data_IF_516827657228
#
_entry.id   IF_516827657228
#
_cell.length_a   1.000
_cell.length_b   1.000
_cell.length_c   1.000
_cell.angle_alpha   90.00
_cell.angle_beta   90.00
_cell.angle_gamma   90.00
#
_symmetry.space_group_name_H-M   'P 1'
#
loop_
_entity.id
_entity.type
_entity.pdbx_description
1 polymer ?
#
# COMPACT_ATOMS: atom_id res chain seq x y z
N UNK A 1 20.30 -7.79 54.64
CA UNK A 1 20.15 -7.19 53.68
C UNK A 1 19.29 -8.28 52.60
N UNK A 2 18.03 -7.21 52.59
CA UNK A 2 16.59 -8.12 52.07
C UNK A 2 16.44 -7.90 50.58
N UNK A 3 16.48 -8.47 49.41
CA UNK A 3 16.70 -8.56 48.32
C UNK A 3 15.22 -8.91 47.40
N UNK A 4 14.72 -8.01 46.99
CA UNK A 4 14.22 -7.31 45.81
C UNK A 4 12.67 -8.51 46.02
N UNK A 5 11.97 -8.21 45.86
CA UNK A 5 10.25 -8.50 46.00
C UNK A 5 9.62 -7.32 44.80
N UNK A 6 10.33 -6.79 43.95
CA UNK A 6 9.74 -5.56 43.44
C UNK A 6 10.08 -5.86 41.75
N UNK A 7 9.02 -6.49 41.00
CA UNK A 7 9.82 -7.50 39.57
C UNK A 7 8.83 -7.48 38.75
N UNK A 8 7.75 -8.11 39.55
CA UNK A 8 6.10 -8.43 38.09
C UNK A 8 4.83 -7.67 38.60
N UNK A 9 4.64 -6.64 39.92
CA UNK A 9 3.33 -6.29 39.66
C UNK A 9 3.51 -4.85 39.42
N UNK A 10 5.36 -3.95 39.35
CA UNK A 10 5.35 -2.85 39.30
C UNK A 10 5.71 -2.62 37.44
N UNK A 11 6.10 -4.21 37.14
CA UNK A 11 6.43 -3.89 35.29
C UNK A 11 4.81 -4.42 35.05
N UNK A 12 4.26 -4.69 35.76
CA UNK A 12 2.19 -4.68 34.95
C UNK A 12 2.34 -3.02 35.14
N UNK A 13 2.41 -2.80 35.88
CA UNK A 13 1.93 -0.98 36.56
C UNK A 13 2.17 -0.54 35.16
N UNK A 14 3.41 -0.77 34.63
CA UNK A 14 4.42 0.10 33.71
C UNK A 14 3.71 0.12 32.66
N UNK A 15 3.28 -1.19 32.36
CA UNK A 15 2.56 -1.54 31.25
C UNK A 15 1.41 -1.07 30.82
N UNK A 16 0.26 -0.98 32.52
CA UNK A 16 -0.51 -0.57 31.79
C UNK A 16 -0.49 1.07 31.56
N UNK A 17 0.10 1.74 32.30
CA UNK A 17 0.37 3.04 32.39
C UNK A 17 0.50 3.38 30.78
N UNK A 18 1.40 3.22 30.42
CA UNK A 18 2.17 2.94 28.59
C UNK A 18 0.50 2.31 28.01
N UNK A 19 -0.36 1.40 28.44
CA UNK A 19 -1.10 1.40 27.59
C UNK A 19 -2.54 2.48 27.37
N UNK A 20 -2.42 3.15 28.89
CA UNK A 20 -3.43 3.86 29.09
C UNK A 20 -3.23 5.44 28.32
N UNK A 21 -1.78 5.38 28.06
CA UNK A 21 -1.33 6.73 27.49
C UNK A 21 -1.88 6.25 25.78
N UNK A 22 -1.32 5.43 25.48
CA UNK A 22 -1.30 5.21 23.98
C UNK A 22 -2.98 5.24 23.67
N UNK A 23 -3.55 4.70 24.57
CA UNK A 23 -5.50 5.23 24.24
C UNK A 23 -6.06 6.62 24.31
N UNK A 24 -5.36 7.12 25.77
CA UNK A 24 -5.06 8.49 25.25
C UNK A 24 -5.21 9.76 24.08
N UNK A 25 -3.73 8.77 23.88
CA UNK A 25 -3.09 9.69 22.21
C UNK A 25 -4.08 9.41 21.03
N UNK A 26 -4.40 8.12 20.85
CA UNK A 26 -5.47 7.49 20.25
C UNK A 26 -6.90 8.30 20.36
N UNK A 27 -7.46 8.39 21.14
CA UNK A 27 -8.44 9.37 21.39
C UNK A 27 -8.54 10.24 20.69
N UNK A 28 -7.20 11.46 21.31
CA UNK A 28 -7.19 12.65 20.81
C UNK A 28 -6.90 12.40 19.10
N UNK A 29 -6.64 11.29 18.57
CA UNK A 29 -6.35 11.57 17.01
C UNK A 29 -8.14 11.54 16.61
N UNK A 30 -8.62 10.39 17.01
CA UNK A 30 -9.86 10.51 16.72
C UNK A 30 -10.64 11.50 17.01
N UNK A 31 -10.91 12.50 17.73
CA UNK A 31 -11.46 14.00 18.31
C UNK A 31 -11.11 14.44 16.56
N UNK A 32 -9.56 14.89 16.78
CA UNK A 32 -9.01 15.67 15.65
C UNK A 32 -9.61 15.25 14.35
N UNK A 33 -9.79 14.04 14.27
CA UNK A 33 -10.12 13.27 12.79
C UNK A 33 -11.99 13.83 12.40
N UNK A 34 -12.80 13.86 13.52
CA UNK A 34 -13.84 14.22 13.72
C UNK A 34 -14.05 15.48 13.67
N UNK A 35 -13.35 16.39 14.13
CA UNK A 35 -13.00 18.42 13.98
C UNK A 35 -12.98 18.26 12.02
N UNK A 36 -12.54 17.34 11.66
CA UNK A 36 -11.84 17.60 10.39
C UNK A 36 -13.02 16.93 9.31
N UNK A 37 -13.66 16.17 9.84
CA UNK A 37 -14.70 15.20 8.71
C UNK A 37 -15.64 16.80 9.07
N UNK A 38 -16.47 17.01 10.46
CA UNK A 38 -17.21 17.68 10.48
C UNK A 38 -16.55 19.50 9.58
N UNK A 39 -15.27 19.58 9.73
CA UNK A 39 -15.18 20.68 8.74
C UNK A 39 -15.34 20.53 6.69
N UNK A 40 -14.75 19.17 6.69
CA UNK A 40 -15.53 18.74 5.13
C UNK A 40 -16.80 18.68 4.89
N UNK A 41 -17.64 18.25 5.99
CA UNK A 41 -19.40 18.42 5.70
C UNK A 41 -19.75 19.90 5.40
N UNK A 42 -19.32 20.75 6.38
CA UNK A 42 -19.01 21.91 6.24
C UNK A 42 -19.31 22.61 4.56
N UNK A 43 -17.77 22.24 4.09
CA UNK A 43 -17.33 22.65 2.69
C UNK A 43 -18.54 22.10 2.04
N UNK A 44 -18.64 20.79 1.83
CA UNK A 44 -19.49 19.99 0.51
C UNK A 44 -20.83 20.92 1.01
N UNK A 45 -21.51 20.89 2.14
CA UNK A 45 -23.10 21.79 2.34
C UNK A 45 -22.79 23.36 1.52
N UNK A 46 -21.78 23.86 1.44
CA UNK A 46 -21.66 25.29 0.75
C UNK A 46 -21.59 25.02 -0.37
N UNK A 47 -20.86 23.66 -1.15
CA UNK A 47 -20.54 23.17 -2.62
C UNK A 47 -22.44 22.98 -2.47
N UNK A 48 -22.87 22.37 -2.36
CA UNK A 48 -24.29 22.04 -2.87
C UNK A 48 -25.16 22.65 -2.90
N UNK A 49 -24.88 24.16 -1.45
CA UNK A 49 -25.70 25.29 -1.86
C UNK A 49 -25.39 26.62 -2.93
N UNK A 50 -24.23 26.81 -3.31
CA UNK A 50 -23.73 27.36 -4.42
C UNK A 50 -24.50 26.23 -5.79
N UNK A 51 -24.21 24.71 -5.64
CA UNK A 51 -24.48 24.23 -6.85
C UNK A 51 -25.83 24.22 -7.16
N UNK A 52 -26.80 24.36 -5.93
CA UNK A 52 -28.31 24.30 -5.92
C UNK A 52 -28.95 26.30 -6.32
N UNK A 53 -28.12 26.83 -6.19
CA UNK A 53 -28.08 28.38 -7.21
C UNK A 53 -28.07 28.46 -8.45
N UNK A 54 -27.02 26.93 -8.81
CA UNK A 54 -26.97 27.49 -10.65
C UNK A 54 -28.11 26.03 -10.82
N UNK A 55 -28.77 25.46 -10.60
CA UNK A 55 -30.12 24.47 -10.87
C UNK A 55 -29.44 23.14 -10.98
N UNK A 56 -28.46 22.76 -10.28
CA UNK A 56 -27.78 21.54 -10.07
C UNK A 56 -28.01 21.07 -8.37
N UNK A 57 -28.98 20.41 -8.28
CA UNK A 57 -29.79 19.99 -7.25
C UNK A 57 -29.52 18.20 -6.90
N UNK A 58 -28.82 17.97 -7.71
CA UNK A 58 -28.42 16.30 -7.69
C UNK A 58 -27.37 16.16 -7.06
N UNK A 59 -26.67 16.64 -6.37
CA UNK A 59 -25.91 16.30 -5.76
C UNK A 59 -25.33 14.86 -5.05
N UNK A 60 -26.25 14.65 -4.80
CA UNK A 60 -26.38 12.75 -4.33
C UNK A 60 -25.96 11.59 -5.44
N UNK A 61 -25.94 12.85 -6.37
CA UNK A 61 -25.19 11.53 -7.75
C UNK A 61 -23.75 11.61 -8.39
N UNK A 62 -23.29 13.18 -7.55
CA UNK A 62 -21.82 13.25 -7.93
C UNK A 62 -20.99 12.26 -6.92
N UNK A 63 -20.64 11.40 -7.93
CA UNK A 63 -19.67 10.41 -7.33
C UNK A 63 -17.95 10.89 -6.93
N UNK A 64 -17.55 10.58 -5.64
CA UNK A 64 -16.53 10.94 -4.60
C UNK A 64 -15.51 11.10 -6.64
N UNK A 65 -14.62 11.93 -6.41
CA UNK A 65 -13.54 11.79 -7.53
C UNK A 65 -12.53 11.15 -6.45
N UNK A 66 -12.69 9.98 -6.87
CA UNK A 66 -11.69 9.16 -6.36
C UNK A 66 -10.31 9.59 -7.40
N UNK A 67 -9.43 10.53 -7.07
CA UNK A 67 -8.20 11.10 -7.69
C UNK A 67 -7.52 9.68 -7.07
N UNK A 68 -6.74 9.19 -8.14
CA UNK A 68 -6.67 7.53 -7.72
C UNK A 68 -5.04 7.96 -6.49
N UNK A 69 -5.28 7.93 -4.81
CA UNK A 69 -4.62 7.57 -3.83
C UNK A 69 -4.40 6.13 -3.98
N UNK A 70 -3.47 5.63 -5.28
CA UNK A 70 -3.26 4.29 -4.98
C UNK A 70 -3.29 3.95 -3.66
N UNK A 71 -3.85 2.92 -3.56
CA UNK A 71 -3.56 2.52 -2.19
C UNK A 71 -2.85 1.70 -1.66
N UNK A 72 -2.09 2.59 -0.96
CA UNK A 72 -1.06 2.26 -0.58
C UNK A 72 -0.26 0.80 -0.41
N UNK A 73 0.17 -0.27 -1.32
CA UNK A 73 0.45 -1.31 -1.69
C UNK A 73 0.85 -1.94 -0.37
N UNK A 74 -0.03 -2.67 0.40
CA UNK A 74 0.09 -2.97 1.26
C UNK A 74 1.77 -4.13 1.51
N UNK A 75 2.59 -3.81 2.62
CA UNK A 75 4.04 -4.08 2.93
C UNK A 75 3.69 -5.84 2.47
N UNK A 76 2.61 -6.43 2.63
CA UNK A 76 2.58 -7.78 2.20
C UNK A 76 1.97 -8.24 0.78
N UNK A 77 1.40 -6.82 0.08
CA UNK A 77 1.40 -7.25 -1.42
C UNK A 77 2.65 -6.75 -2.05
N UNK A 78 3.76 -5.72 -1.95
CA UNK A 78 4.72 -5.87 -2.30
C UNK A 78 5.61 -7.34 -1.95
N UNK A 79 5.23 -7.75 -0.45
CA UNK A 79 6.13 -9.07 -0.61
C UNK A 79 5.65 -10.34 -1.39
N UNK A 80 4.15 -10.25 -1.53
CA UNK A 80 3.69 -11.25 -2.35
C UNK A 80 3.51 -11.09 -3.56
N UNK A 81 3.99 -9.72 -4.47
CA UNK A 81 4.74 -9.85 -5.56
C UNK A 81 6.18 -10.12 -5.58
N UNK A 82 6.81 -9.92 -4.77
CA UNK A 82 8.80 -10.51 -5.02
C UNK A 82 8.18 -11.48 -5.22
N UNK A 83 7.64 -12.24 -3.85
CA UNK A 83 8.13 -13.93 -3.95
C UNK A 83 7.38 -14.66 -5.30
N UNK A 84 6.26 -13.85 -5.75
CA UNK A 84 5.77 -14.27 -7.43
C UNK A 84 6.98 -14.01 -8.20
N UNK A 85 7.73 -13.36 -8.26
CA UNK A 85 8.74 -13.05 -9.49
C UNK A 85 9.93 -13.81 -9.20
N UNK A 86 10.44 -14.30 -7.91
CA UNK A 86 11.00 -15.33 -7.44
C UNK A 86 10.70 -16.75 -8.28
N UNK A 87 9.28 -16.64 -7.72
CA UNK A 87 8.89 -18.02 -8.09
C UNK A 87 9.21 -18.23 -9.45
N UNK A 88 8.61 -17.81 -10.66
CA UNK A 88 8.66 -17.52 -11.89
C UNK A 88 9.94 -17.90 -12.33
N UNK A 89 11.06 -16.99 -11.84
CA UNK A 89 12.43 -17.25 -12.24
C UNK A 89 13.18 -18.42 -11.85
N UNK A 90 12.44 -19.18 -11.04
CA UNK A 90 13.00 -20.61 -9.85
C UNK A 90 12.71 -21.70 -11.13
N UNK A 91 11.10 -21.35 -11.63
CA UNK A 91 10.62 -22.16 -12.13
C UNK A 91 11.14 -22.37 -13.59
N UNK A 92 11.32 -21.21 -14.03
CA UNK A 92 11.29 -21.17 -15.74
C UNK A 92 12.94 -20.85 -16.20
N UNK A 93 14.01 -20.61 -14.91
CA UNK A 93 15.41 -20.43 -14.75
C UNK A 93 15.54 -18.72 -15.59
N UNK A 94 16.09 -18.20 -16.73
CA UNK A 94 16.35 -16.98 -17.41
C UNK A 94 14.98 -16.48 -18.12
N UNK A 95 14.47 -15.45 -17.58
CA UNK A 95 13.03 -15.25 -17.83
C UNK A 95 13.24 -13.50 -18.17
N UNK A 96 12.52 -13.50 -19.03
CA UNK A 96 12.89 -11.61 -19.46
C UNK A 96 11.54 -11.02 -19.22
N UNK A 97 11.52 -9.60 -18.51
CA UNK A 97 10.86 -9.03 -18.01
C UNK A 97 9.46 -8.93 -18.00
N UNK A 98 9.21 -9.01 -19.55
CA UNK A 98 7.45 -9.43 -20.33
C UNK A 98 7.18 -11.08 -19.83
N UNK A 99 7.68 -11.46 -19.76
CA UNK A 99 7.40 -12.90 -19.21
C UNK A 99 7.14 -13.27 -17.95
N UNK A 100 7.94 -12.26 -17.00
CA UNK A 100 7.64 -12.21 -15.62
C UNK A 100 6.65 -11.30 -15.12
N UNK A 101 6.24 -10.06 -16.07
CA UNK A 101 4.92 -9.10 -15.82
C UNK A 101 3.90 -9.93 -15.97
N UNK A 102 3.77 -10.71 -17.18
CA UNK A 102 2.39 -11.58 -17.62
C UNK A 102 2.36 -12.42 -16.43
N UNK A 103 2.73 -13.05 -16.23
CA UNK A 103 2.94 -14.24 -14.64
C UNK A 103 2.46 -13.48 -13.32
N UNK A 104 2.79 -12.20 -13.17
CA UNK A 104 2.48 -11.75 -11.94
C UNK A 104 1.21 -10.98 -12.00
N UNK A 105 1.01 -10.74 -13.10
CA UNK A 105 -0.33 -9.68 -13.66
C UNK A 105 -1.58 -10.10 -13.06
N UNK A 106 -2.04 -10.49 -12.29
CA UNK A 106 -2.88 -11.35 -11.52
C UNK A 106 -2.75 -10.73 -10.31
N UNK A 107 -1.43 -10.71 -9.60
CA UNK A 107 -1.09 -9.56 -8.50
C UNK A 107 -1.35 -8.41 -8.43
N UNK A 108 -1.44 -7.89 -9.60
CA UNK A 108 -2.03 -6.06 -9.89
C UNK A 108 -3.26 -6.30 -9.59
N UNK A 109 -4.20 -7.16 -10.21
CA UNK A 109 -5.57 -6.86 -10.10
C UNK A 109 -6.35 -6.92 -8.51
N UNK A 110 -5.84 -6.99 -7.38
CA UNK A 110 -6.04 -7.16 -6.39
C UNK A 110 -6.68 -5.59 -5.77
N UNK A 111 -6.42 -4.67 -6.58
CA UNK A 111 -6.48 -3.26 -5.69
C UNK A 111 -7.41 -2.03 -6.74
N UNK A 112 -7.71 -2.79 -8.20
CA UNK A 112 -8.56 -2.18 -8.84
C UNK A 112 -10.08 -2.70 -9.65
N UNK A 113 -10.86 -1.85 -9.65
CA UNK A 113 -12.27 -2.32 -10.24
C UNK A 113 -12.19 -2.70 -11.52
N UNK A 114 -11.11 -1.96 -12.53
CA UNK A 114 -10.49 -2.13 -14.07
C UNK A 114 -9.16 -2.77 -13.88
N UNK A 115 -8.72 -3.46 -14.97
CA UNK A 115 -7.28 -4.55 -15.98
C UNK A 115 -6.66 -3.30 -15.37
N UNK A 116 -5.57 -3.99 -14.92
CA UNK A 116 -4.42 -2.93 -14.81
C UNK A 116 -3.80 -3.08 -16.01
N UNK A 117 -3.55 -2.05 -16.75
CA UNK A 117 -2.99 -1.42 -17.65
C UNK A 117 -1.51 -2.40 -17.78
N UNK A 118 -1.40 -3.05 -18.99
CA UNK A 118 -0.36 -4.01 -19.06
C UNK A 118 0.95 -2.84 -18.72
N UNK A 119 1.07 -2.00 -19.40
CA UNK A 119 2.38 -0.87 -19.12
C UNK A 119 2.47 -0.57 -18.05
N UNK A 120 1.69 -0.18 -16.79
CA UNK A 120 1.72 -0.20 -15.66
C UNK A 120 2.39 -1.24 -14.94
N UNK A 121 1.67 -2.64 -14.91
CA UNK A 121 2.38 -3.62 -14.82
C UNK A 121 3.67 -3.97 -15.29
N UNK A 122 4.30 -4.10 -16.42
CA UNK A 122 6.21 -3.71 -17.15
C UNK A 122 6.10 -2.64 -16.51
N UNK A 123 6.06 -1.77 -16.24
CA UNK A 123 6.78 -0.43 -15.31
C UNK A 123 6.98 -0.84 -13.76
N UNK A 124 6.38 -1.73 -13.29
CA UNK A 124 6.12 -2.08 -11.96
C UNK A 124 6.98 -2.61 -11.76
N UNK A 125 7.25 -4.16 -12.62
CA UNK A 125 7.89 -5.13 -12.51
C UNK A 125 9.60 -4.73 -12.56
N UNK A 126 9.73 -3.77 -13.75
CA UNK A 126 11.10 -3.53 -14.03
C UNK A 126 11.65 -2.52 -12.58
N UNK A 127 10.53 -1.79 -11.93
CA UNK A 127 11.34 -1.54 -10.80
C UNK A 127 11.16 -1.98 -9.63
N UNK A 128 10.64 -3.14 -9.57
CA UNK A 128 11.00 -4.48 -8.35
C UNK A 128 11.90 -4.91 -8.86
N UNK A 129 12.70 -5.68 -9.82
CA UNK A 129 13.46 -6.10 -10.73
C UNK A 129 15.15 -5.50 -10.04
N UNK A 130 14.69 -4.07 -10.60
CA UNK A 130 16.29 -3.06 -9.77
C UNK A 130 16.18 -3.10 -8.70
N UNK A 131 14.97 -3.01 -8.12
CA UNK A 131 15.07 -2.87 -6.39
C UNK A 131 15.98 -4.49 -5.62
N UNK A 132 15.16 -5.05 -6.18
CA UNK A 132 16.03 -6.87 -6.33
C UNK A 132 17.66 -6.92 -6.24
N UNK A 133 17.83 -6.46 -8.07
CA UNK A 133 19.68 -6.78 -8.36
C UNK A 133 20.36 -5.99 -7.48
N UNK A 134 19.93 -4.43 -6.34
CA UNK A 134 20.24 -4.11 -5.82
C UNK A 134 20.57 -4.09 -4.49
N UNK A 135 19.90 -5.51 -4.38
CA UNK A 135 19.95 -6.36 -3.19
C UNK A 135 20.18 -7.95 -3.29
N UNK A 136 21.06 -8.45 -4.16
CA UNK A 136 21.54 -9.53 -4.66
C UNK A 136 20.63 -10.25 -4.91
N UNK A 137 19.12 -10.26 -5.00
CA UNK A 137 18.31 -11.34 -5.30
C UNK A 137 18.15 -11.60 -6.49
N UNK A 138 18.68 -10.46 -7.46
CA UNK A 138 18.53 -11.06 -8.63
C UNK A 138 19.64 -10.10 -9.76
N UNK A 139 20.14 -11.30 -10.93
CA UNK A 139 21.59 -10.76 -11.89
C UNK A 139 20.64 -10.67 -13.27
N UNK A 140 21.02 -9.87 -13.81
CA UNK A 140 21.07 -9.75 -14.88
C UNK A 140 21.71 -11.47 -15.59
N UNK A 141 21.21 -11.95 -16.53
CA UNK A 141 21.08 -12.53 -17.45
C UNK A 141 21.28 -12.80 -18.83
N UNK A 142 21.62 -10.96 -19.31
CA UNK A 142 21.97 -10.92 -20.88
C UNK A 142 20.60 -10.57 -21.49
N UNK A 143 20.61 -10.48 -22.75
CA UNK A 143 19.54 -10.14 -23.68
C UNK A 143 18.79 -11.72 -24.43
N UNK A 144 17.30 -11.25 -24.84
CA UNK A 144 16.33 -12.40 -25.62
C UNK A 144 15.79 -11.10 -27.12
N UNK A 145 16.52 -11.30 -27.93
CA UNK A 145 16.00 -10.26 -29.01
C UNK A 145 16.42 -8.77 -27.96
N UNK A 146 15.41 -7.99 -28.04
CA UNK A 146 15.73 -6.39 -27.07
C UNK A 146 15.01 -6.90 -25.87
N UNK A 147 14.86 -7.81 -25.20
CA UNK A 147 14.10 -7.43 -23.76
C UNK A 147 15.27 -8.23 -23.23
N UNK A 148 15.90 -7.32 -22.02
CA UNK A 148 16.57 -8.05 -20.67
C UNK A 148 16.18 -9.31 -20.10
N UNK A 149 16.83 -9.87 -20.19
CA UNK A 149 16.60 -11.15 -19.21
C UNK A 149 17.14 -11.04 -17.73
N UNK A 150 16.64 -11.78 -17.07
CA UNK A 150 16.59 -11.96 -15.43
C UNK A 150 16.68 -13.81 -14.52
N UNK A 151 17.65 -13.36 -14.24
CA UNK A 151 17.77 -15.06 -12.94
C UNK A 151 17.58 -14.47 -11.61
N UNK A 152 17.45 -15.39 -11.09
CA UNK A 152 17.30 -15.45 -9.23
C UNK A 152 18.90 -15.50 -8.97
N UNK A 153 19.31 -14.44 -8.10
CA UNK A 153 20.93 -14.08 -7.64
C UNK A 153 21.70 -15.61 -6.76
#
# INVERSE_FOLDING_TARGET
MTKHRATRTDSYKLTIAGLKTKRAEKAGERLKALEHLAAIDRDLGHLDAVLAMFGVTDAHTIQPLQRATTPRVGRADVQARRSAIFAVMRERGAVTTTEIAEAVTPLFKLNDEHEPEPQAVLSAVRKILHRMEHHGGVKRDGWRGDARMWRAG
#
